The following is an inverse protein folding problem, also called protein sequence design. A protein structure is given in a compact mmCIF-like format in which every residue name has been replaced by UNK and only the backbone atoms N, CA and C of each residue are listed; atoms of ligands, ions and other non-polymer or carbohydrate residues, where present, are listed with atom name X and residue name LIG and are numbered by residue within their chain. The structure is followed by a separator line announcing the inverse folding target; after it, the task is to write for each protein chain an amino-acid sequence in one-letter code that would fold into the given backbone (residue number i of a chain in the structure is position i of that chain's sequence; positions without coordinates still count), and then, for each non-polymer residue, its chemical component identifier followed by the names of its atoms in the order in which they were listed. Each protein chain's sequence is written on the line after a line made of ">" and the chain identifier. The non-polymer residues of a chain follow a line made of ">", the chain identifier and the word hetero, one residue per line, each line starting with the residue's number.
data_IF_443933271283
#
_entry.id   IF_443933271283
#
_cell.length_a   1.000
_cell.length_b   1.000
_cell.length_c   1.000
_cell.angle_alpha   90.00
_cell.angle_beta   90.00
_cell.angle_gamma   90.00
#
_symmetry.space_group_name_H-M   'P 1'
#
loop_
_entity.id
_entity.type
_entity.pdbx_description
1 polymer ?
#
# COMPACT_ATOMS: atom_id res chain seq x y z
N UNK A 1 14.35 -57.50 29.85
CA UNK A 1 14.34 -56.28 30.57
C UNK A 1 14.32 -56.47 32.04
N UNK A 2 14.67 -56.05 32.12
CA UNK A 2 15.03 -55.54 33.78
C UNK A 2 13.54 -55.13 34.80
N UNK A 3 13.68 -55.17 35.90
CA UNK A 3 12.74 -55.44 36.72
C UNK A 3 12.03 -53.93 36.92
N UNK A 4 13.09 -52.75 36.62
CA UNK A 4 13.11 -51.59 36.82
C UNK A 4 12.53 -50.79 35.26
N UNK A 5 13.02 -51.67 34.07
CA UNK A 5 12.55 -51.53 32.91
C UNK A 5 10.55 -52.01 32.58
N UNK A 6 10.56 -53.01 33.11
CA UNK A 6 9.05 -53.41 33.24
C UNK A 6 8.48 -52.22 34.05
N UNK A 7 8.54 -51.93 35.23
CA UNK A 7 7.91 -50.90 35.88
C UNK A 7 7.80 -49.62 35.06
N UNK A 8 8.73 -49.01 34.60
CA UNK A 8 8.79 -47.52 34.17
C UNK A 8 8.23 -47.76 32.79
N UNK A 9 8.09 -48.63 32.09
CA UNK A 9 7.18 -49.20 30.76
C UNK A 9 5.92 -49.05 30.80
N UNK A 10 5.09 -49.61 32.49
CA UNK A 10 3.93 -50.00 33.09
C UNK A 10 3.42 -48.52 33.30
N UNK A 11 4.24 -47.37 33.29
CA UNK A 11 4.23 -45.99 34.01
C UNK A 11 3.64 -45.39 32.68
N UNK A 12 4.89 -45.58 31.94
CA UNK A 12 4.55 -44.61 30.20
C UNK A 12 2.63 -44.96 29.93
N UNK A 13 2.83 -46.37 29.64
CA UNK A 13 1.71 -46.61 28.93
C UNK A 13 0.32 -46.11 29.84
N UNK A 14 0.49 -45.82 31.26
CA UNK A 14 -0.67 -45.48 32.20
C UNK A 14 -0.73 -43.98 31.86
N UNK A 15 0.65 -43.31 31.68
CA UNK A 15 0.58 -41.54 31.37
C UNK A 15 0.19 -41.81 30.00
N UNK A 16 0.29 -42.27 28.97
CA UNK A 16 -0.15 -41.85 27.77
C UNK A 16 -1.73 -42.36 27.63
N UNK A 17 -2.39 -43.28 28.36
CA UNK A 17 -3.63 -43.50 28.47
C UNK A 17 -4.31 -42.27 29.41
N UNK A 18 -3.77 -41.87 30.45
CA UNK A 18 -4.44 -40.87 30.88
C UNK A 18 -4.62 -39.54 29.87
N UNK A 19 -3.14 -39.57 29.20
CA UNK A 19 -3.33 -37.97 28.27
C UNK A 19 -4.12 -38.53 26.98
N UNK A 20 -4.70 -39.76 26.55
CA UNK A 20 -5.34 -39.86 25.81
C UNK A 20 -7.07 -39.73 25.68
N UNK A 21 -7.13 -40.13 26.82
CA UNK A 21 -8.73 -39.51 27.47
C UNK A 21 -8.83 -38.33 27.86
N UNK A 22 -7.67 -37.52 28.34
CA UNK A 22 -7.90 -36.02 28.63
C UNK A 22 -8.11 -35.59 27.31
N UNK A 23 -7.31 -35.62 26.29
CA UNK A 23 -7.29 -35.22 25.12
C UNK A 23 -8.84 -34.89 24.81
N UNK A 24 -9.57 -36.81 24.69
CA UNK A 24 -11.30 -36.58 24.19
C UNK A 24 -11.74 -35.72 25.31
N UNK A 25 -11.87 -35.63 26.38
CA UNK A 25 -12.34 -34.67 26.84
C UNK A 25 -12.17 -33.47 26.60
N UNK A 26 -10.81 -32.65 26.72
CA UNK A 26 -10.67 -31.32 26.17
C UNK A 26 -11.22 -31.21 24.62
N UNK A 27 -11.52 -32.13 23.76
CA UNK A 27 -11.86 -31.68 22.30
C UNK A 27 -13.30 -32.12 22.08
N UNK A 28 -13.98 -31.78 23.50
CA UNK A 28 -15.30 -32.03 23.33
C UNK A 28 -16.25 -30.92 24.24
N UNK A 29 -15.44 -30.64 25.33
CA UNK A 29 -15.65 -29.74 26.02
C UNK A 29 -15.08 -28.86 26.18
N UNK A 30 -15.26 -27.66 26.57
CA UNK A 30 -14.42 -26.13 27.30
C UNK A 30 -13.54 -26.70 28.21
N UNK A 31 -12.36 -25.99 28.19
CA UNK A 31 -11.34 -26.34 29.51
C UNK A 31 -11.93 -26.00 31.09
N UNK A 32 -12.46 -25.30 31.00
CA UNK A 32 -13.43 -25.28 32.41
C UNK A 32 -13.99 -25.94 32.66
N UNK A 33 -14.62 -27.35 31.52
CA UNK A 33 -15.79 -27.73 31.79
C UNK A 33 -14.73 -29.49 32.01
N UNK A 34 -14.14 -29.01 31.78
CA UNK A 34 -13.27 -30.60 31.94
C UNK A 34 -12.71 -30.43 33.89
N UNK A 35 -13.01 -31.72 34.26
CA UNK A 35 -12.74 -32.30 35.89
C UNK A 35 -11.41 -33.07 35.60
N UNK A 36 -10.76 -33.08 36.34
CA UNK A 36 -9.50 -33.89 36.55
C UNK A 36 -10.45 -35.38 37.29
N UNK A 37 -11.51 -35.58 38.02
CA UNK A 37 -12.68 -36.56 38.33
C UNK A 37 -12.74 -37.41 37.16
N UNK A 38 -13.50 -36.90 36.20
CA UNK A 38 -13.93 -37.35 34.39
C UNK A 38 -12.63 -37.72 34.03
N UNK A 39 -11.79 -36.99 34.00
CA UNK A 39 -10.67 -38.45 33.70
C UNK A 39 -9.80 -39.54 34.24
N UNK A 40 -10.06 -39.43 35.29
CA UNK A 40 -9.54 -40.58 36.33
C UNK A 40 -11.01 -42.06 36.17
N UNK A 41 -11.91 -41.05 35.90
CA UNK A 41 -13.49 -42.21 36.02
C UNK A 41 -13.01 -43.06 34.28
N UNK A 42 -12.74 -42.01 33.51
CA UNK A 42 -12.95 -42.45 32.04
C UNK A 42 -11.48 -43.66 31.56
N UNK A 43 -10.69 -42.90 32.72
CA UNK A 43 -9.47 -43.82 32.50
C UNK A 43 -9.28 -45.16 33.14
N UNK A 44 -10.21 -45.67 33.45
CA UNK A 44 -10.75 -46.39 35.05
C UNK A 44 -9.15 -46.75 35.71
N UNK A 45 -9.30 -45.15 36.79
CA UNK A 45 -7.95 -45.14 37.58
C UNK A 45 -8.15 -44.50 38.69
N UNK A 46 -7.90 -44.34 40.20
CA UNK A 46 -8.22 -43.52 40.92
C UNK A 46 -7.78 -42.31 40.55
N UNK A 47 -8.47 -41.23 41.50
CA UNK A 47 -8.25 -39.35 41.62
C UNK A 47 -6.67 -39.36 41.65
N UNK A 48 -6.29 -39.71 42.93
CA UNK A 48 -5.00 -39.61 43.14
C UNK A 48 -3.85 -40.52 41.87
N UNK A 49 -4.24 -41.64 41.95
CA UNK A 49 -3.41 -42.05 40.18
C UNK A 49 -3.15 -40.76 39.09
N UNK A 50 -4.26 -39.77 39.01
CA UNK A 50 -4.05 -38.68 37.48
C UNK A 50 -3.25 -37.86 38.57
N UNK A 51 -3.06 -37.45 39.89
CA UNK A 51 -2.52 -36.10 40.16
C UNK A 51 -0.53 -36.91 40.59
N UNK A 52 -0.56 -38.06 40.82
CA UNK A 52 0.47 -38.75 40.79
C UNK A 52 1.20 -38.54 39.57
N UNK A 53 0.38 -38.35 38.10
CA UNK A 53 1.06 -38.19 37.25
C UNK A 53 1.13 -36.49 36.33
N UNK A 54 0.42 -35.81 37.22
CA UNK A 54 -0.18 -34.69 36.79
C UNK A 54 -0.55 -33.84 37.84
N UNK A 55 0.03 -32.74 38.16
CA UNK A 55 0.07 -32.46 39.45
C UNK A 55 -1.29 -31.19 39.54
N UNK A 56 -1.73 -31.01 38.29
CA UNK A 56 -2.84 -29.64 38.10
C UNK A 56 -3.25 -30.01 36.30
N UNK A 57 -4.79 -29.90 36.46
CA UNK A 57 -5.38 -29.76 35.34
C UNK A 57 -4.57 -28.89 34.13
N UNK A 58 -4.45 -27.92 34.56
CA UNK A 58 -2.85 -27.00 33.37
C UNK A 58 -1.84 -27.96 33.33
N UNK A 59 -1.04 -28.43 34.00
CA UNK A 59 -0.27 -29.16 33.44
C UNK A 59 -0.52 -30.81 32.79
N UNK A 60 -1.93 -31.55 32.55
CA UNK A 60 -2.20 -32.48 31.99
C UNK A 60 -2.54 -31.46 30.66
N UNK A 61 -3.10 -30.51 30.66
CA UNK A 61 -3.57 -29.92 29.20
C UNK A 61 -1.84 -29.47 28.61
N UNK A 62 -1.19 -29.25 29.26
CA UNK A 62 -0.04 -28.29 29.07
C UNK A 62 0.89 -29.53 28.14
N UNK A 63 0.82 -30.73 28.69
CA UNK A 63 1.77 -32.15 28.21
C UNK A 63 0.67 -32.70 26.55
N UNK A 64 -0.34 -32.50 27.00
CA UNK A 64 -1.36 -32.84 26.10
C UNK A 64 -1.12 -32.05 24.68
N UNK A 65 -1.13 -31.00 24.95
CA UNK A 65 -0.90 -29.54 23.46
C UNK A 65 0.67 -29.90 23.74
N UNK A 66 2.10 -29.89 24.17
CA UNK A 66 2.93 -30.31 23.65
C UNK A 66 2.80 -31.73 22.93
N UNK A 67 2.34 -32.91 23.08
CA UNK A 67 2.39 -33.73 22.04
C UNK A 67 1.69 -33.23 20.52
N UNK A 68 0.80 -32.30 20.52
CA UNK A 68 -0.18 -31.75 19.96
C UNK A 68 0.99 -30.64 18.65
N UNK A 69 1.57 -29.46 19.40
CA UNK A 69 2.78 -29.30 18.84
C UNK A 69 3.53 -29.81 18.15
N UNK A 70 4.75 -31.00 18.84
CA UNK A 70 5.49 -31.82 18.46
C UNK A 70 4.75 -32.64 16.44
N UNK A 71 4.17 -32.89 17.07
CA UNK A 71 3.19 -33.46 15.73
C UNK A 71 2.67 -32.67 14.60
N UNK A 72 2.47 -31.11 15.01
CA UNK A 72 2.36 -30.03 14.25
C UNK A 72 3.94 -29.77 13.24
N UNK A 73 4.54 -29.58 14.25
CA UNK A 73 5.86 -29.36 13.84
C UNK A 73 6.81 -30.55 12.76
N UNK A 74 6.51 -31.58 13.68
CA UNK A 74 6.69 -32.07 12.12
C UNK A 74 5.91 -32.39 11.23
N UNK A 75 5.01 -32.34 11.13
CA UNK A 75 3.96 -31.80 9.85
C UNK A 75 3.82 -31.06 8.85
N UNK A 76 4.31 -29.94 9.61
CA UNK A 76 5.08 -28.87 8.87
C UNK A 76 6.40 -29.02 8.02
N UNK A 77 7.45 -29.85 8.68
CA UNK A 77 8.50 -29.97 8.55
C UNK A 77 8.22 -30.73 7.14
N UNK A 78 7.72 -31.88 7.36
CA UNK A 78 7.63 -32.98 5.89
C UNK A 78 6.66 -31.97 5.02
N UNK A 79 5.43 -31.29 5.18
CA UNK A 79 4.92 -30.97 4.10
C UNK A 79 5.73 -29.62 3.28
N UNK A 80 6.85 -29.25 4.19
CA UNK A 80 7.30 -28.13 3.65
C UNK A 80 8.87 -28.46 2.96
N UNK A 81 9.16 -29.78 2.93
CA UNK A 81 9.95 -30.13 1.98
C UNK A 81 9.35 -30.51 0.57
N UNK A 82 8.32 -31.12 0.96
CA UNK A 82 7.71 -31.48 -0.62
C UNK A 82 7.18 -30.80 -1.61
N UNK A 83 7.00 -29.96 -0.80
CA UNK A 83 6.48 -28.05 -1.42
C UNK A 83 7.28 -27.57 -2.75
N UNK A 84 6.21 -27.42 -3.71
CA UNK A 84 7.37 -26.72 -5.44
C UNK A 84 8.37 -25.95 -5.13
N UNK A 85 7.87 -24.77 -4.09
CA UNK A 85 9.14 -24.25 -3.82
C UNK A 85 8.65 -22.85 -2.26
N UNK A 86 9.40 -22.38 -2.01
CA UNK A 86 9.39 -21.66 -0.62
C UNK A 86 8.09 -20.93 -0.74
N UNK A 87 7.38 -20.51 -1.81
CA UNK A 87 6.08 -19.93 -1.41
C UNK A 87 5.21 -20.58 -1.04
N UNK A 88 4.81 -21.62 -1.61
CA UNK A 88 4.19 -22.69 -1.36
C UNK A 88 4.41 -22.96 -0.07
N UNK A 89 5.42 -23.56 1.10
CA UNK A 89 6.40 -23.66 1.51
C UNK A 89 5.84 -22.53 2.88
N UNK A 90 6.41 -21.70 2.84
CA UNK A 90 5.62 -20.49 3.54
C UNK A 90 3.80 -20.58 3.47
N UNK A 91 3.09 -20.63 2.79
CA UNK A 91 2.08 -20.72 2.67
C UNK A 91 1.51 -21.83 3.78
N UNK A 92 2.26 -22.91 3.74
CA UNK A 92 1.95 -23.87 4.11
C UNK A 92 2.09 -23.81 5.81
N UNK A 93 3.36 -23.35 6.06
CA UNK A 93 3.81 -22.64 7.56
C UNK A 93 2.81 -22.30 7.88
N UNK A 94 2.30 -21.05 7.41
CA UNK A 94 1.13 -19.85 8.00
C UNK A 94 0.15 -20.17 7.83
N UNK A 95 -0.46 -21.13 7.13
CA UNK A 95 -1.92 -21.28 7.40
C UNK A 95 -1.94 -22.71 8.49
N UNK A 96 -1.30 -23.97 8.64
CA UNK A 96 -1.50 -24.72 9.21
C UNK A 96 -1.15 -24.32 11.03
N UNK A 97 0.01 -23.46 11.01
CA UNK A 97 0.30 -22.52 11.72
C UNK A 97 -1.23 -21.77 13.10
N UNK A 98 -1.83 -20.65 11.85
CA UNK A 98 -3.25 -20.22 12.13
C UNK A 98 -4.33 -21.11 12.60
N UNK A 99 -4.19 -22.07 11.89
CA UNK A 99 -5.33 -22.99 11.78
C UNK A 99 -4.72 -23.86 13.60
N UNK A 100 -4.30 -24.39 13.53
CA UNK A 100 -3.72 -25.10 14.64
C UNK A 100 -4.33 -24.13 16.20
N UNK A 101 -3.45 -22.82 16.28
CA UNK A 101 -3.63 -21.76 17.49
C UNK A 101 -5.09 -21.17 17.37
N UNK A 102 -5.83 -20.92 16.57
CA UNK A 102 -7.64 -21.01 16.46
C UNK A 102 -7.80 -22.06 17.01
N UNK A 103 -7.97 -23.36 16.47
CA UNK A 103 -8.54 -24.58 16.92
C UNK A 103 -8.26 -24.84 18.54
N UNK A 104 -7.32 -24.37 19.11
CA UNK A 104 -6.68 -24.81 20.42
C UNK A 104 -6.42 -23.66 21.00
N UNK A 105 -7.76 -22.20 20.89
CA UNK A 105 -6.86 -21.13 21.80
C UNK A 105 -6.68 -21.19 22.58
N UNK A 106 -7.91 -22.02 23.85
CA UNK A 106 -7.27 -22.13 25.32
C UNK A 106 -5.59 -22.38 25.19
N UNK A 107 -5.07 -23.34 24.41
CA UNK A 107 -3.60 -23.26 24.82
C UNK A 107 -2.59 -22.12 24.19
N UNK A 108 -3.07 -21.53 23.32
CA UNK A 108 -2.60 -20.36 22.68
C UNK A 108 -2.35 -18.85 23.66
N UNK A 109 -4.20 -18.79 24.85
CA UNK A 109 -3.76 -17.99 25.64
C UNK A 109 -2.89 -18.27 26.97
N UNK A 110 -3.04 -19.69 27.25
CA UNK A 110 -2.26 -20.18 28.29
C UNK A 110 -0.90 -20.01 27.97
N UNK A 111 -0.37 -20.71 26.74
CA UNK A 111 1.06 -20.62 26.46
C UNK A 111 1.76 -18.82 26.08
N UNK A 112 0.85 -17.95 25.90
CA UNK A 112 1.03 -16.68 26.14
C UNK A 112 0.97 -16.15 27.72
N UNK A 113 0.10 -16.47 28.61
CA UNK A 113 0.50 -16.32 30.29
C UNK A 113 1.64 -17.09 30.33
N UNK A 114 2.31 -18.10 30.50
CA UNK A 114 3.49 -18.91 30.70
C UNK A 114 4.60 -18.00 29.59
N UNK A 115 4.85 -18.15 28.90
CA UNK A 115 5.68 -16.85 27.97
C UNK A 115 6.26 -15.84 28.64
N UNK A 116 5.34 -15.19 29.93
CA UNK A 116 5.18 -14.12 30.90
C UNK A 116 5.95 -14.14 31.91
N UNK A 117 6.10 -15.69 32.53
CA UNK A 117 6.84 -16.26 33.38
C UNK A 117 7.92 -17.39 33.12
N UNK A 118 8.93 -16.86 32.76
CA UNK A 118 10.16 -17.34 32.52
C UNK A 118 10.90 -18.16 32.83
N UNK A 119 10.34 -18.61 34.22
CA UNK A 119 10.62 -19.82 35.46
C UNK A 119 10.15 -21.05 35.94
N UNK A 120 8.95 -21.05 35.11
CA UNK A 120 8.20 -22.47 35.35
C UNK A 120 9.07 -24.30 34.36
N UNK A 121 9.04 -25.40 34.79
CA UNK A 121 10.03 -26.04 34.23
C UNK A 121 9.40 -26.61 32.95
N UNK A 122 8.09 -26.05 32.97
CA UNK A 122 7.64 -26.47 31.42
C UNK A 122 7.78 -25.51 30.22
N UNK A 123 8.35 -24.72 30.58
CA UNK A 123 9.29 -23.49 29.77
C UNK A 123 10.11 -23.96 28.86
N UNK A 124 10.75 -25.02 29.48
CA UNK A 124 11.99 -25.21 28.70
C UNK A 124 11.62 -26.50 27.31
N UNK A 125 10.81 -27.26 27.64
CA UNK A 125 10.69 -27.77 26.16
C UNK A 125 9.67 -27.40 25.69
N UNK A 126 8.85 -26.51 25.94
CA UNK A 126 7.58 -25.35 25.11
C UNK A 126 8.89 -24.10 24.08
N UNK A 127 10.10 -23.94 25.16
CA UNK A 127 10.96 -23.43 24.64
C UNK A 127 11.50 -23.83 22.88
N UNK A 128 11.72 -25.42 23.21
CA UNK A 128 12.49 -26.17 22.40
C UNK A 128 11.48 -26.46 20.87
N UNK A 129 10.46 -26.43 21.35
CA UNK A 129 9.37 -26.65 20.29
C UNK A 129 9.40 -25.46 19.46
N UNK A 130 9.33 -24.19 20.07
CA UNK A 130 9.14 -22.95 19.55
C UNK A 130 10.38 -22.66 18.78
N UNK A 131 11.61 -22.88 19.56
CA UNK A 131 13.21 -22.95 18.62
C UNK A 131 12.56 -23.82 17.07
N UNK A 132 12.43 -24.87 16.99
CA UNK A 132 12.24 -25.50 15.97
C UNK A 132 11.32 -25.13 15.16
N UNK A 133 9.80 -24.53 15.81
CA UNK A 133 9.44 -23.44 14.60
C UNK A 133 9.84 -22.41 13.95
N UNK A 134 10.53 -21.65 14.66
CA UNK A 134 11.58 -20.86 14.47
C UNK A 134 12.57 -21.39 13.11
N UNK A 135 13.73 -21.93 13.93
CA UNK A 135 14.11 -22.75 12.60
C UNK A 135 13.51 -23.32 11.39
N UNK A 136 12.38 -23.65 11.18
CA UNK A 136 11.72 -24.06 9.95
C UNK A 136 11.68 -22.96 9.29
N UNK A 137 10.90 -22.04 10.20
CA UNK A 137 10.40 -21.09 9.13
C UNK A 137 11.91 -20.05 8.53
N UNK A 138 12.48 -19.70 9.20
CA UNK A 138 14.06 -18.92 8.47
C UNK A 138 14.65 -19.89 7.85
N UNK A 139 14.58 -21.50 7.70
CA UNK A 139 14.95 -22.18 6.94
C UNK A 139 14.02 -21.70 5.45
N UNK A 140 12.76 -21.85 5.50
CA UNK A 140 12.06 -21.36 4.25
C UNK A 140 12.40 -20.06 3.98
N UNK A 141 12.86 -18.99 4.34
CA UNK A 141 13.25 -17.90 4.28
C UNK A 141 14.31 -17.59 3.40
N UNK A 142 15.77 -18.17 4.11
CA UNK A 142 16.73 -18.45 3.65
C UNK A 142 16.70 -19.29 2.16
N UNK A 143 16.06 -20.19 2.27
CA UNK A 143 16.11 -20.78 0.83
C UNK A 143 15.30 -19.84 -0.55
N UNK A 144 14.28 -19.55 -0.05
CA UNK A 144 13.25 -18.27 -0.98
C UNK A 144 14.15 -17.19 -1.04
N UNK A 145 14.93 -16.71 -0.64
CA UNK A 145 16.24 -15.53 -0.42
C UNK A 145 17.16 -16.13 -1.63
N UNK A 146 17.58 -17.15 -1.53
CA UNK A 146 18.91 -18.15 -2.12
C UNK A 146 18.69 -18.27 -3.45
N UNK A 147 17.00 -18.92 -4.18
CA UNK A 147 16.74 -18.96 -5.14
C UNK A 147 16.09 -17.70 -5.91
N UNK A 148 16.17 -16.56 -4.81
CA UNK A 148 15.69 -15.18 -5.51
C UNK A 148 13.98 -14.93 -5.88
N UNK A 149 13.04 -15.86 -4.95
CA UNK A 149 11.94 -15.80 -4.78
C UNK A 149 11.62 -14.87 -3.71
N UNK A 150 12.46 -14.69 -2.44
CA UNK A 150 12.23 -14.00 -1.94
C UNK A 150 13.79 -12.54 -2.11
N UNK A 151 12.95 -11.35 -1.13
CA UNK A 151 14.22 -10.17 -1.54
C UNK A 151 15.03 -10.40 -0.27
N UNK A 152 16.13 -10.12 -0.19
CA UNK A 152 16.96 -9.83 0.87
C UNK A 152 16.19 -9.35 1.94
N UNK A 153 16.74 -9.78 3.15
CA UNK A 153 16.11 -9.40 4.45
C UNK A 153 16.44 -9.54 5.54
N UNK A 154 16.65 -9.33 7.17
CA UNK A 154 17.35 -9.84 8.03
C UNK A 154 16.41 -10.83 8.57
N UNK A 155 16.68 -12.54 8.53
CA UNK A 155 15.97 -13.31 8.79
C UNK A 155 15.52 -13.45 10.37
N UNK A 156 16.35 -13.19 11.33
CA UNK A 156 15.27 -12.96 12.50
C UNK A 156 14.43 -11.73 12.85
N UNK A 157 14.80 -10.86 12.50
CA UNK A 157 13.67 -9.78 11.64
C UNK A 157 12.21 -10.46 11.05
N UNK A 158 12.26 -11.44 10.17
CA UNK A 158 11.54 -11.47 9.20
C UNK A 158 10.79 -12.59 9.97
N UNK A 159 11.22 -13.84 10.30
CA UNK A 159 10.82 -14.82 11.38
C UNK A 159 9.95 -13.96 12.79
N UNK A 160 10.53 -13.13 12.92
CA UNK A 160 9.68 -12.38 14.28
C UNK A 160 8.51 -11.47 13.69
N UNK A 161 8.84 -10.81 12.92
CA UNK A 161 7.32 -10.13 12.25
C UNK A 161 6.52 -11.34 11.48
N UNK A 162 6.74 -12.22 11.16
CA UNK A 162 5.90 -13.21 10.80
C UNK A 162 5.23 -14.03 11.70
N UNK A 163 5.85 -14.47 12.66
CA UNK A 163 5.51 -15.29 13.90
C UNK A 163 4.42 -14.44 14.50
N UNK A 164 4.91 -12.83 14.84
CA UNK A 164 4.32 -11.98 15.43
C UNK A 164 3.15 -11.70 14.92
N UNK A 165 2.79 -11.46 13.35
CA UNK A 165 1.43 -11.22 12.55
C UNK A 165 0.51 -12.43 12.79
N UNK A 166 0.86 -13.61 12.51
CA UNK A 166 0.12 -15.39 13.21
C UNK A 166 -0.64 -14.61 14.52
N UNK A 167 0.02 -14.60 15.18
CA UNK A 167 0.19 -14.70 16.51
C UNK A 167 -1.15 -13.35 17.06
N UNK A 168 -0.77 -12.12 16.42
CA UNK A 168 -1.77 -11.43 16.65
C UNK A 168 -3.36 -10.99 16.22
N UNK A 169 -3.18 -12.17 14.78
CA UNK A 169 -4.73 -12.38 13.99
C UNK A 169 -4.80 -13.33 14.93
N UNK A 170 -4.28 -14.27 15.22
CA UNK A 170 -4.93 -15.46 16.29
C UNK A 170 -5.62 -14.59 17.93
N UNK A 171 -5.43 -13.70 17.90
CA UNK A 171 -5.43 -13.17 19.21
C UNK A 171 -6.82 -12.16 19.03
N UNK A 172 -6.76 -11.44 17.60
CA UNK A 172 -7.60 -10.57 17.57
C UNK A 172 -9.04 -11.67 16.75
N UNK A 173 -9.11 -12.65 16.57
CA UNK A 173 -9.79 -13.74 16.28
C UNK A 173 -10.76 -14.23 17.65
N UNK A 174 -9.81 -14.40 18.56
CA UNK A 174 -10.44 -14.65 19.94
C UNK A 174 -11.14 -14.07 20.09
N UNK A 175 -10.76 -12.74 20.42
CA UNK A 175 -11.19 -11.26 20.99
C UNK A 175 -12.24 -10.67 20.65
N UNK A 176 -12.91 -11.22 19.05
CA UNK A 176 -13.87 -10.93 17.76
C UNK A 176 -14.55 -11.96 18.31
N UNK A 177 -14.49 -13.39 18.38
CA UNK A 177 -15.36 -14.71 17.95
C UNK A 177 -15.44 -14.54 16.96
N UNK A 178 -14.82 -14.74 16.37
CA UNK A 178 -14.81 -15.14 14.74
C UNK A 178 -15.11 -16.13 13.83
N UNK A 179 -16.10 -16.29 13.49
CA UNK A 179 -16.61 -17.56 12.85
C UNK A 179 -15.89 -18.42 11.88
N UNK A 180 -15.86 -19.27 11.23
CA UNK A 180 -15.00 -20.43 10.84
C UNK A 180 -14.82 -19.80 9.08
N UNK A 181 -15.71 -19.02 8.64
CA UNK A 181 -15.24 -18.56 7.10
C UNK A 181 -14.57 -17.27 7.48
N UNK A 182 -14.80 -16.09 8.59
CA UNK A 182 -14.31 -15.29 8.67
C UNK A 182 -12.42 -15.41 9.03
N UNK A 183 -12.38 -17.01 9.75
CA UNK A 183 -11.36 -17.22 10.13
C UNK A 183 -10.31 -17.85 9.04
N UNK A 184 -10.69 -18.49 7.74
CA UNK A 184 -10.12 -18.78 6.56
C UNK A 184 -9.99 -17.31 5.72
N UNK A 185 -11.01 -15.94 5.79
CA UNK A 185 -10.47 -14.80 5.66
C UNK A 185 -9.24 -14.19 5.86
N UNK A 186 -9.14 -14.20 7.22
CA UNK A 186 -7.94 -13.45 7.81
C UNK A 186 -6.66 -14.40 7.48
N UNK A 187 -6.76 -15.70 7.52
CA UNK A 187 -5.63 -16.43 7.36
C UNK A 187 -4.85 -16.30 6.05
N UNK A 188 -5.73 -16.16 4.64
CA UNK A 188 -5.23 -15.53 3.61
C UNK A 188 -5.12 -14.41 3.52
N UNK A 189 -5.54 -13.41 4.26
CA UNK A 189 -5.06 -11.91 4.56
C UNK A 189 -3.39 -12.09 4.96
N UNK A 190 -3.64 -12.71 6.24
CA UNK A 190 -1.95 -12.44 6.74
C UNK A 190 -0.86 -13.31 5.92
N UNK A 191 -1.43 -14.54 5.32
CA UNK A 191 -0.63 -15.19 3.79
C UNK A 191 -0.46 -13.74 3.36
N UNK A 192 -1.36 -13.62 2.35
CA UNK A 192 -1.20 -12.13 1.55
C UNK A 192 0.31 -11.01 1.64
N UNK A 193 -0.17 -10.79 3.35
CA UNK A 193 0.80 -9.77 3.84
C UNK A 193 2.00 -10.25 3.76
N UNK A 194 2.37 -11.25 4.43
CA UNK A 194 3.73 -11.66 4.59
C UNK A 194 4.07 -12.08 3.25
N UNK A 195 3.70 -12.64 2.40
CA UNK A 195 4.12 -13.08 1.44
C UNK A 195 4.66 -11.96 0.34
N UNK A 196 3.53 -10.60 0.29
CA UNK A 196 4.17 -9.13 -0.41
C UNK A 196 5.04 -8.76 0.38
N UNK A 197 5.19 -8.67 1.32
CA UNK A 197 6.47 -8.08 2.74
C UNK A 197 7.37 -9.03 2.21
N UNK A 198 7.82 -10.13 1.27
CA UNK A 198 8.67 -11.06 1.36
C UNK A 198 9.33 -11.29 0.14
N UNK A 199 8.21 -11.07 -1.22
CA UNK A 199 8.09 -11.25 -2.26
C UNK A 199 9.18 -10.63 -3.33
N UNK A 200 10.61 -11.34 -3.81
CA UNK A 200 12.03 -10.60 -4.45
C UNK A 200 10.88 -9.44 -5.95
N UNK A 201 11.28 -8.49 -6.12
CA UNK A 201 10.77 -7.49 -6.58
C UNK A 201 9.39 -7.06 -6.02
N UNK A 202 9.45 -6.90 -4.83
CA UNK A 202 9.15 -6.05 -4.08
C UNK A 202 9.84 -4.85 -3.35
N UNK A 203 10.00 -4.42 -4.58
CA UNK A 203 10.84 -2.63 -4.35
C UNK A 203 10.33 -2.03 -4.46
N UNK A 204 9.17 -1.59 -3.64
CA UNK A 204 8.51 -0.57 -3.28
C UNK A 204 8.92 0.85 -3.36
N UNK A 205 9.66 1.22 -4.83
CA UNK A 205 9.92 2.24 -4.99
C UNK A 205 8.87 3.13 -6.03
N UNK A 206 8.34 2.50 -6.02
CA UNK A 206 6.76 3.09 -6.43
C UNK A 206 5.18 2.27 -5.84
N UNK A 207 4.97 2.93 -5.19
CA UNK A 207 3.32 2.66 -5.16
C UNK A 207 2.91 3.86 -6.04
N UNK A 208 2.32 2.53 -6.82
CA UNK A 208 1.39 2.95 -7.53
C UNK A 208 -0.29 3.79 -7.21
N UNK A 209 -0.70 4.72 -6.89
CA UNK A 209 -1.82 4.78 -6.06
C UNK A 209 -3.04 5.04 -6.99
N UNK A 210 -2.73 4.92 -8.42
CA UNK A 210 -3.49 5.01 -9.54
C UNK A 210 -4.17 3.54 -9.98
N UNK A 211 -2.93 2.57 -9.71
CA UNK A 211 -2.98 1.15 -10.40
C UNK A 211 -4.41 1.00 -10.70
N UNK A 212 -4.88 0.95 -12.25
CA UNK A 212 -6.26 -0.08 -12.34
C UNK A 212 -7.24 1.02 -12.09
N UNK A 213 -6.97 2.21 -12.19
CA UNK A 213 -7.49 3.59 -12.27
C UNK A 213 -7.96 4.26 -14.03
N UNK A 214 -8.59 4.62 -14.74
CA UNK A 214 -8.95 4.87 -15.91
C UNK A 214 -9.00 6.55 -15.16
N UNK A 215 -8.36 7.39 -15.83
CA UNK A 215 -8.29 8.76 -15.24
C UNK A 215 -8.66 9.63 -16.85
N UNK A 216 -9.79 10.64 -16.57
CA UNK A 216 -10.55 11.15 -18.32
C UNK A 216 -9.59 12.41 -17.92
N UNK A 217 -9.37 13.04 -19.14
CA UNK A 217 -8.26 14.75 -18.79
C UNK A 217 -8.86 15.31 -20.03
N UNK A 218 -10.13 16.38 -19.48
CA UNK A 218 -10.40 16.88 -20.69
C UNK A 218 -9.97 18.52 -20.71
N UNK A 219 -8.64 18.59 -20.33
CA UNK A 219 -8.06 20.15 -20.56
C UNK A 219 -7.38 20.22 -21.86
N UNK A 220 -7.21 21.57 -22.25
CA UNK A 220 -6.20 21.63 -23.71
C UNK A 220 -4.99 20.56 -23.50
N UNK A 221 -4.56 20.03 -24.93
CA UNK A 221 -4.03 18.84 -25.36
C UNK A 221 -2.39 19.10 -24.92
N UNK A 222 -1.93 20.63 -24.61
CA UNK A 222 -1.17 21.04 -23.84
C UNK A 222 -0.60 20.57 -22.55
N UNK A 223 -2.05 21.17 -21.84
CA UNK A 223 -1.89 20.86 -20.22
C UNK A 223 -1.78 19.14 -20.05
N UNK A 224 -2.58 18.89 -20.70
CA UNK A 224 -2.88 17.21 -20.52
C UNK A 224 -1.58 16.84 -20.90
N UNK A 225 -0.94 17.27 -21.44
CA UNK A 225 0.58 15.75 -21.91
C UNK A 225 0.99 15.87 -20.62
N UNK A 226 1.55 17.21 -19.67
CA UNK A 226 2.48 17.60 -18.13
C UNK A 226 1.41 16.49 -17.08
N UNK A 227 0.19 16.93 -17.34
CA UNK A 227 -0.76 15.99 -16.19
C UNK A 227 -0.67 14.38 -16.33
N UNK A 228 -1.10 13.80 -17.58
CA UNK A 228 -0.87 12.72 -18.24
C UNK A 228 0.31 12.22 -17.69
N UNK A 229 1.67 12.58 -17.53
CA UNK A 229 2.95 11.98 -17.80
C UNK A 229 2.89 11.57 -15.75
N UNK A 230 2.47 12.73 -15.02
CA UNK A 230 2.32 12.49 -13.24
C UNK A 230 1.01 11.44 -12.78
N UNK A 231 -0.19 11.25 -13.69
CA UNK A 231 -0.69 10.44 -13.54
C UNK A 231 -0.29 8.87 -13.73
N UNK A 232 0.16 8.57 -15.20
CA UNK A 232 0.85 7.58 -15.91
C UNK A 232 1.93 6.87 -14.68
N UNK A 233 2.53 7.59 -14.30
CA UNK A 233 3.95 7.63 -13.37
C UNK A 233 3.01 7.07 -11.97
N UNK A 234 2.36 7.69 -11.15
CA UNK A 234 1.38 7.08 -10.18
C UNK A 234 0.57 5.68 -10.53
N UNK A 235 0.55 5.09 -11.90
CA UNK A 235 -0.12 4.17 -12.27
C UNK A 235 -1.64 4.06 -12.93
N UNK A 236 -2.13 5.19 -13.29
CA UNK A 236 -3.33 5.31 -14.05
C UNK A 236 -3.21 5.27 -15.21
N UNK A 237 -4.56 4.17 -15.92
CA UNK A 237 -4.45 4.49 -17.39
C UNK A 237 -5.00 5.80 -18.04
N UNK A 238 -4.72 7.07 -18.50
CA UNK A 238 -4.93 8.03 -18.46
C UNK A 238 -5.81 8.46 -20.48
N UNK A 239 -6.67 8.92 -20.07
CA UNK A 239 -7.55 9.18 -21.38
C UNK A 239 -7.37 10.79 -21.83
N UNK A 240 -6.36 11.13 -22.72
CA UNK A 240 -6.55 12.27 -23.33
C UNK A 240 -8.34 12.78 -23.88
N UNK A 241 -8.73 13.70 -22.99
CA UNK A 241 -9.67 13.76 -24.03
C UNK A 241 -10.35 15.23 -23.90
N UNK A 242 -9.65 15.98 -25.33
CA UNK A 242 -9.93 17.88 -24.57
C UNK A 242 -11.26 17.69 -25.15
N UNK A 243 -11.97 18.70 -24.16
CA UNK A 243 -13.23 19.45 -24.71
C UNK A 243 -13.18 20.64 -25.15
N UNK A 244 -12.00 20.67 -25.14
CA UNK A 244 -12.28 22.39 -25.79
C UNK A 244 -10.46 22.42 -26.80
N UNK A 245 -10.91 22.91 -27.35
CA UNK A 245 -9.91 23.34 -28.66
C UNK A 245 -9.52 24.63 -29.45
N UNK A 246 -8.09 25.06 -29.13
CA UNK A 246 -7.85 26.71 -29.84
C UNK A 246 -7.48 26.67 -31.00
N UNK A 247 -8.70 27.20 -32.28
CA UNK A 247 -8.49 26.83 -33.71
C UNK A 247 -8.29 28.31 -33.62
N UNK A 248 -7.61 28.73 -35.24
CA UNK A 248 -7.37 29.88 -35.59
C UNK A 248 -8.89 30.48 -35.72
N UNK A 249 -8.98 32.16 -35.89
CA UNK A 249 -10.57 32.54 -35.95
C UNK A 249 -10.57 32.30 -37.32
N UNK A 250 -12.30 32.72 -37.40
CA UNK A 250 -12.73 32.08 -38.81
C UNK A 250 -12.36 33.30 -39.72
N UNK A 251 -11.91 34.48 -39.64
CA UNK A 251 -11.31 35.82 -40.54
C UNK A 251 -10.54 35.94 -39.89
N UNK A 252 -8.85 36.55 -40.31
CA UNK A 252 -7.88 37.24 -39.98
C UNK A 252 -7.72 38.86 -40.60
N UNK A 253 -8.79 38.62 -41.17
CA UNK A 253 -9.02 40.34 -42.11
C UNK A 253 -8.55 41.25 -40.84
N UNK A 254 -9.35 41.33 -39.85
CA UNK A 254 -8.97 42.96 -39.08
C UNK A 254 -7.71 42.82 -38.25
N UNK A 255 -7.18 41.29 -38.20
CA UNK A 255 -5.63 41.43 -37.64
C UNK A 255 -4.22 41.47 -38.55
N UNK A 256 -4.89 41.13 -39.99
CA UNK A 256 -3.93 41.24 -40.94
C UNK A 256 -4.11 42.67 -41.23
N UNK A 257 -5.20 43.36 -41.44
CA UNK A 257 -5.17 44.68 -42.00
C UNK A 257 -4.49 45.75 -40.65
N UNK A 258 -4.87 45.78 -39.16
CA UNK A 258 -4.17 46.20 -38.32
C UNK A 258 -2.46 45.89 -38.24
N UNK A 259 -2.41 44.65 -38.67
CA UNK A 259 -0.48 44.16 -39.01
C UNK A 259 0.20 44.80 -39.98
N UNK A 260 -0.72 45.22 -41.19
CA UNK A 260 0.07 45.68 -42.54
C UNK A 260 -0.32 46.78 -42.18
N UNK A 261 -1.24 47.66 -41.96
CA UNK A 261 -1.78 48.80 -41.63
C UNK A 261 -0.75 50.02 -40.93
N UNK A 262 0.08 49.09 -40.19
CA UNK A 262 1.19 49.89 -39.24
C UNK A 262 1.11 51.49 -38.78
N UNK A 263 -0.54 51.65 -38.64
CA UNK A 263 -0.97 52.75 -37.65
C UNK A 263 -0.40 52.73 -36.00
N UNK A 264 0.55 53.72 -35.84
CA UNK A 264 1.17 53.30 -34.58
C UNK A 264 0.93 52.55 -33.66
N UNK A 265 0.52 51.37 -33.52
CA UNK A 265 0.34 50.24 -32.41
C UNK A 265 1.40 50.55 -31.27
N UNK A 266 1.00 51.33 -30.24
CA UNK A 266 1.75 52.18 -28.88
C UNK A 266 1.94 51.04 -28.14
N UNK A 267 0.43 50.32 -27.64
CA UNK A 267 0.48 49.24 -26.89
C UNK A 267 0.14 47.70 -27.31
N UNK A 268 0.64 46.85 -27.22
CA UNK A 268 0.23 45.70 -27.08
C UNK A 268 -0.49 44.62 -25.79
N UNK A 269 -1.35 43.85 -26.02
CA UNK A 269 -1.98 43.43 -24.75
C UNK A 269 -2.20 42.16 -24.89
N UNK A 270 -1.28 41.13 -23.99
CA UNK A 270 -1.65 39.87 -24.67
C UNK A 270 -2.19 39.19 -23.34
N UNK A 271 -3.49 38.61 -23.52
CA UNK A 271 -4.62 38.12 -22.77
C UNK A 271 -3.87 36.75 -22.47
N UNK A 272 -3.77 35.86 -22.98
CA UNK A 272 -3.17 34.48 -22.66
C UNK A 272 -1.69 34.23 -23.50
N UNK A 273 -1.40 33.28 -22.96
CA UNK A 273 0.04 32.50 -24.10
C UNK A 273 -0.76 32.22 -25.60
N UNK A 274 -1.50 31.50 -25.38
CA UNK A 274 -1.94 31.28 -26.79
C UNK A 274 -2.54 32.30 -27.56
N UNK A 275 -2.44 33.55 -27.57
CA UNK A 275 -2.56 34.84 -28.64
C UNK A 275 -1.50 35.12 -28.63
N UNK A 276 -0.30 34.88 -27.94
CA UNK A 276 1.22 35.61 -28.15
C UNK A 276 1.76 34.44 -29.41
N UNK A 277 1.44 32.89 -29.28
CA UNK A 277 1.83 32.17 -30.12
C UNK A 277 1.36 32.38 -31.77
N UNK A 278 -0.44 32.56 -31.91
CA UNK A 278 -1.26 32.22 -33.08
C UNK A 278 -0.86 33.90 -33.14
N UNK A 279 -0.55 34.51 -32.52
CA UNK A 279 0.27 36.22 -33.28
C UNK A 279 1.22 36.06 -33.81
N UNK A 280 2.43 35.51 -33.64
CA UNK A 280 3.67 34.96 -33.87
C UNK A 280 3.54 34.13 -35.69
N UNK A 281 2.58 32.90 -35.09
CA UNK A 281 2.44 31.77 -36.37
C UNK A 281 1.75 33.13 -37.12
N UNK A 282 0.62 34.03 -37.17
CA UNK A 282 0.35 34.86 -38.11
C UNK A 282 1.08 35.28 -38.88
N UNK A 283 1.80 36.67 -38.34
CA UNK A 283 3.16 36.37 -38.62
C UNK A 283 3.92 36.56 -39.84
N UNK A 284 4.25 35.15 -39.27
CA UNK A 284 5.37 34.04 -40.09
C UNK A 284 4.42 33.61 -41.18
N UNK A 285 3.39 33.48 -40.88
CA UNK A 285 2.45 32.85 -42.33
C UNK A 285 1.91 34.10 -43.33
N UNK A 286 2.22 35.25 -42.83
CA UNK A 286 2.09 36.70 -44.19
C UNK A 286 3.21 37.23 -44.36
N UNK A 287 4.50 36.61 -43.83
CA UNK A 287 5.61 36.60 -43.72
C UNK A 287 6.11 38.55 -43.50
N UNK A 288 5.27 38.62 -42.22
CA UNK A 288 5.32 40.56 -42.17
C UNK A 288 6.50 40.24 -40.73
N UNK A 289 7.50 40.70 -40.33
CA UNK A 289 8.31 41.27 -39.61
C UNK A 289 7.91 42.42 -38.75
N UNK A 290 7.63 41.81 -37.54
CA UNK A 290 6.69 43.06 -36.43
C UNK A 290 7.93 43.40 -35.79
N UNK A 291 7.87 44.85 -35.82
CA UNK A 291 9.03 45.18 -34.96
C UNK A 291 8.43 45.69 -33.88
N UNK A 292 8.67 45.38 -32.21
CA UNK A 292 8.42 45.53 -31.02
C UNK A 292 9.01 46.88 -30.66
N UNK A 293 9.97 47.10 -30.94
CA UNK A 293 11.15 48.32 -30.00
C UNK A 293 10.35 49.36 -29.62
N UNK A 294 9.25 49.75 -30.25
CA UNK A 294 8.51 51.32 -30.20
C UNK A 294 6.82 51.27 -29.54
N UNK A 295 6.61 49.76 -28.96
CA UNK A 295 5.48 49.31 -28.33
C UNK A 295 5.98 48.78 -26.80
N UNK A 296 4.96 48.99 -26.31
CA UNK A 296 4.65 48.85 -25.21
C UNK A 296 4.31 47.89 -24.51
N UNK A 297 4.85 46.20 -24.73
CA UNK A 297 3.85 44.94 -24.78
C UNK A 297 3.63 44.81 -22.81
N UNK A 298 2.55 43.94 -22.81
CA UNK A 298 1.87 44.07 -21.69
C UNK A 298 1.53 42.62 -21.84
N UNK A 299 1.77 41.80 -20.43
CA UNK A 299 1.33 40.50 -20.32
C UNK A 299 0.92 40.67 -19.27
N UNK A 300 -0.46 39.85 -19.79
CA UNK A 300 -1.52 40.18 -18.40
C UNK A 300 -0.95 39.19 -16.84
N UNK A 301 0.08 37.80 -17.39
CA UNK A 301 0.62 37.41 -15.91
C UNK A 301 1.58 36.76 -16.49
N UNK A 302 2.43 35.81 -15.69
CA UNK A 302 3.97 35.46 -15.76
C UNK A 302 3.91 34.38 -17.06
N UNK A 303 2.60 33.18 -16.98
CA UNK A 303 2.93 32.29 -17.66
C UNK A 303 3.04 33.21 -19.38
N UNK A 304 2.21 34.05 -19.51
CA UNK A 304 2.03 34.85 -21.01
C UNK A 304 3.45 35.12 -21.34
N UNK A 305 3.64 36.25 -20.11
CA UNK A 305 5.42 36.82 -20.21
C UNK A 305 6.91 36.07 -20.09
N UNK A 306 6.50 34.81 -19.83
CA UNK A 306 7.26 33.77 -20.61
C UNK A 306 7.38 32.89 -21.51
N UNK A 307 6.60 32.72 -21.98
CA UNK A 307 6.11 32.82 -23.48
C UNK A 307 6.46 34.29 -24.32
N UNK A 308 6.20 34.90 -24.04
CA UNK A 308 6.69 35.73 -24.93
C UNK A 308 8.02 35.97 -24.85
N UNK A 309 9.12 35.94 -23.83
CA UNK A 309 10.34 35.65 -23.71
C UNK A 309 10.80 34.93 -24.40
N UNK A 310 10.40 33.62 -24.09
CA UNK A 310 10.94 32.44 -25.31
C UNK A 310 10.83 32.51 -26.98
N UNK A 311 9.71 33.60 -27.56
CA UNK A 311 9.88 33.86 -28.85
C UNK A 311 10.46 35.18 -28.79
N UNK A 312 11.49 35.58 -27.81
CA UNK A 312 12.13 36.74 -28.39
C UNK A 312 11.18 38.43 -27.98
N UNK A 313 10.27 38.21 -27.72
CA UNK A 313 9.50 39.68 -27.49
C UNK A 313 9.79 39.94 -26.03
N UNK A 314 9.88 41.42 -26.01
CA UNK A 314 10.33 42.05 -24.81
C UNK A 314 8.88 42.50 -23.72
N UNK A 315 8.72 41.50 -22.40
CA UNK A 315 7.29 42.18 -21.80
C UNK A 315 7.69 43.60 -20.85
N UNK A 316 7.22 44.62 -21.22
CA UNK A 316 7.37 46.16 -20.46
C UNK A 316 6.34 45.56 -18.97
N UNK A 317 5.36 45.49 -19.29
CA UNK A 317 4.86 45.63 -18.23
C UNK A 317 3.53 44.18 -17.75
N UNK A 318 3.67 44.00 -16.56
CA UNK A 318 3.50 42.75 -16.00
C UNK A 318 2.32 43.30 -14.83
N UNK A 319 0.68 43.55 -15.14
CA UNK A 319 0.35 43.83 -13.78
C UNK A 319 0.08 42.73 -12.42
N UNK A 320 0.42 43.49 -11.17
CA UNK A 320 0.49 42.68 -9.77
C UNK A 320 -0.53 41.68 -9.66
N UNK A 321 -1.87 41.76 -9.97
CA UNK A 321 -2.99 41.00 -10.32
C UNK A 321 -3.36 40.47 -11.94
N UNK A 322 -3.32 39.37 -12.21
CA UNK A 322 -3.08 38.58 -13.58
C UNK A 322 -4.64 38.28 -13.95
N UNK A 323 -5.19 40.10 -13.89
CA UNK A 323 -6.71 40.13 -14.39
C UNK A 323 -6.85 41.47 -15.63
N UNK A 324 -7.92 41.51 -16.74
CA UNK A 324 -8.42 42.35 -17.18
C UNK A 324 -8.05 43.87 -16.69
N UNK A 325 -8.91 44.16 -15.65
CA UNK A 325 -8.85 44.94 -14.46
C UNK A 325 -7.79 45.42 -14.52
N UNK A 326 -6.86 44.51 -13.82
CA UNK A 326 -5.63 44.83 -13.06
C UNK A 326 -4.69 45.41 -14.26
N UNK A 327 -5.13 44.88 -15.31
CA UNK A 327 -4.44 45.97 -16.44
C UNK A 327 -4.82 47.21 -16.88
N UNK A 328 -6.29 47.26 -16.87
CA UNK A 328 -6.48 48.71 -16.89
C UNK A 328 -5.92 49.89 -16.00
N UNK A 329 -6.21 48.77 -14.43
CA UNK A 329 -5.42 49.63 -13.49
C UNK A 329 -3.74 49.90 -13.89
N UNK A 330 -3.50 49.19 -14.35
CA UNK A 330 -1.73 49.36 -14.22
C UNK A 330 -1.80 50.20 -15.41
N UNK A 331 -2.52 50.39 -16.50
CA UNK A 331 -2.53 51.32 -17.68
C UNK A 331 -3.15 52.63 -17.29
N UNK A 332 -3.80 52.74 -16.43
CA UNK A 332 -4.37 54.28 -16.04
C UNK A 332 -3.47 55.09 -15.25
N UNK A 333 -1.84 54.29 -14.96
CA UNK A 333 -0.98 55.27 -14.88
C UNK A 333 -0.04 55.43 -16.06
N UNK A 334 -0.68 55.55 -17.20
CA UNK A 334 0.54 56.03 -18.29
C UNK A 334 -0.76 56.91 -18.90
N UNK A 335 -0.20 58.10 -19.72
CA UNK A 335 -1.00 58.96 -21.02
C UNK A 335 -2.00 57.86 -22.20
N UNK A 336 -2.81 57.59 -22.02
CA UNK A 336 -2.96 56.97 -23.29
C UNK A 336 -3.97 57.25 -24.08
N UNK A 337 -3.90 59.02 -23.91
CA UNK A 337 -5.18 60.03 -25.24
C UNK A 337 -4.20 59.73 -26.52
N UNK A 338 -4.67 59.75 -27.38
CA UNK A 338 -4.69 59.49 -29.03
C UNK A 338 -3.62 57.83 -29.27
N UNK A 339 -3.74 57.12 -28.40
CA UNK A 339 -2.80 55.96 -28.26
C UNK A 339 -3.37 54.80 -28.63
N UNK A 340 -3.14 54.11 -29.54
CA UNK A 340 -3.33 52.76 -30.38
C UNK A 340 -3.38 51.92 -29.50
N UNK A 341 -3.97 51.32 -29.01
CA UNK A 341 -4.28 49.53 -28.29
C UNK A 341 -4.18 48.53 -28.87
N UNK A 342 -3.68 47.71 -29.23
CA UNK A 342 -4.04 46.37 -30.14
C UNK A 342 -4.18 45.49 -29.06
N UNK A 343 -5.05 44.12 -28.94
CA UNK A 343 -5.48 43.98 -27.82
C UNK A 343 -6.08 42.15 -28.79
N UNK A 344 -4.77 41.21 -29.13
CA UNK A 344 -4.81 40.00 -29.25
C UNK A 344 -5.70 39.28 -28.75
N UNK A 345 -7.38 38.88 -29.01
CA UNK A 345 -7.80 38.35 -27.99
C UNK A 345 -8.29 37.16 -28.71
N UNK A 346 -9.17 36.19 -28.20
CA UNK A 346 -10.38 34.79 -28.61
C UNK A 346 -11.53 35.71 -28.42
N UNK A 347 -12.20 35.19 -29.82
CA UNK A 347 -13.65 35.76 -29.75
C UNK A 347 -14.65 35.25 -28.25
N UNK A 348 -14.13 34.62 -27.75
CA UNK A 348 -15.14 34.78 -26.20
C UNK A 348 -14.36 35.02 -25.03
N UNK A 349 -13.37 35.86 -25.21
CA UNK A 349 -12.55 36.77 -24.23
C UNK A 349 -13.41 37.52 -23.26
N UNK A 350 -13.46 37.97 -22.28
CA UNK A 350 -14.05 38.78 -21.12
C UNK A 350 -13.88 40.46 -21.73
N UNK A 351 -15.37 40.75 -21.68
CA UNK A 351 -15.07 42.48 -22.20
C UNK A 351 -14.43 43.31 -21.26
N UNK A 352 -14.31 43.38 -20.49
CA UNK A 352 -13.69 44.22 -19.08
C UNK A 352 -12.23 45.00 -19.31
N UNK A 353 -11.63 44.15 -19.97
CA UNK A 353 -10.29 44.72 -21.06
C UNK A 353 -10.59 45.93 -22.11
N UNK A 354 -11.20 45.46 -22.98
CA UNK A 354 -11.64 46.51 -24.31
C UNK A 354 -12.40 47.60 -23.82
N UNK A 355 -13.54 47.13 -22.56
CA UNK A 355 -14.25 48.50 -22.28
C UNK A 355 -13.93 49.41 -21.24
N UNK A 356 -12.67 48.82 -20.62
CA UNK A 356 -11.87 49.76 -19.50
C UNK A 356 -10.77 50.53 -20.19
N UNK A 357 -10.58 50.39 -21.51
CA UNK A 357 -9.38 51.35 -22.11
C UNK A 357 -10.38 52.23 -23.23
#
# INVERSE_FOLDING_TARGET
>A
MTGQERRERKKNIKREKIIETAFKLFSQKNYHEVMMEDVARLTSVAKGTVYNYFSSKEELYFSIMKQRMEKLTSSLKEKTEYENNSVDSLRSFVTHLYMFMMKHQNFFLMYRKENLHKDSDICAELKLLEFKLRDLLAGIIRTGEIKGLFRKIDEDFAVNVILGGIFGAVQRGIDNVINEQEARIEKEKIFDFVLHGLFSGFDDKKVMPLKNRTIVITRSVEQSKESSAVFSELGADVLIFPTLEIVPPSSWKQFDEAVIDKNEINYIIFTSAHAVIMFIQRLKEINIDFNFNNIKVVAVGNKTAAVCKELGIFVNIIPSKFSGDAVVDELSKYDLKNKIIFIPRSAIGREALPQGL
#
